data_IF_806424769508
#
_entry.id   IF_806424769508
#
_cell.length_a   1.000
_cell.length_b   1.000
_cell.length_c   1.000
_cell.angle_alpha   90.00
_cell.angle_beta   90.00
_cell.angle_gamma   90.00
#
_symmetry.space_group_name_H-M   'P 1'
#
loop_
_entity.id
_entity.type
_entity.pdbx_description
1 polymer ?
#
# COMPACT_ATOMS: atom_id res chain seq x y z
N UNK A 1 -36.68 6.67 36.70
CA UNK A 1 -37.00 5.70 35.17
C UNK A 1 -36.00 6.49 34.66
N UNK A 2 -34.99 5.74 33.54
CA UNK A 2 -34.17 6.04 33.04
C UNK A 2 -34.29 7.07 31.90
N UNK A 3 -33.12 8.05 31.53
CA UNK A 3 -33.08 8.37 31.00
C UNK A 3 -32.99 7.87 29.35
N UNK A 4 -33.72 8.26 28.43
CA UNK A 4 -33.63 7.95 27.01
C UNK A 4 -32.33 8.35 26.73
N UNK A 5 -31.33 7.37 26.40
CA UNK A 5 -29.75 7.75 25.71
C UNK A 5 -30.03 7.85 24.02
N UNK A 6 -30.38 8.82 23.33
CA UNK A 6 -30.75 8.84 22.20
C UNK A 6 -29.96 10.13 21.53
N UNK A 7 -28.55 10.36 21.02
CA UNK A 7 -27.83 10.90 20.41
C UNK A 7 -26.66 10.95 20.63
N UNK A 8 -25.92 9.88 19.42
CA UNK A 8 -24.55 9.79 19.10
C UNK A 8 -24.70 9.22 17.73
N UNK A 9 -24.84 9.22 16.32
CA UNK A 9 -24.46 8.15 15.43
C UNK A 9 -25.50 8.86 13.88
N UNK A 10 -26.16 9.76 14.25
CA UNK A 10 -26.29 10.00 12.55
C UNK A 10 -25.86 11.35 11.95
N UNK A 11 -24.49 12.04 13.33
CA UNK A 11 -24.08 13.16 12.28
C UNK A 11 -22.51 12.86 11.84
N UNK A 12 -21.93 11.57 11.89
CA UNK A 12 -20.91 11.09 10.96
C UNK A 12 -21.10 10.57 9.82
N UNK A 13 -22.30 10.41 9.37
CA UNK A 13 -22.72 9.24 7.58
C UNK A 13 -22.52 10.36 6.92
N UNK A 14 -23.02 11.80 7.22
CA UNK A 14 -23.07 12.58 5.72
C UNK A 14 -21.77 12.99 5.33
N UNK A 15 -20.69 13.38 6.19
CA UNK A 15 -19.54 13.95 6.18
C UNK A 15 -18.47 12.97 5.85
N UNK A 16 -18.26 11.46 5.90
CA UNK A 16 -17.76 10.27 6.01
C UNK A 16 -18.06 10.23 4.68
N UNK A 17 -19.99 10.71 3.50
CA UNK A 17 -20.12 10.39 2.14
C UNK A 17 -19.06 10.47 1.02
N UNK A 18 -18.45 12.00 0.91
CA UNK A 18 -17.60 12.41 0.07
C UNK A 18 -15.91 11.90 0.72
N UNK A 19 -16.09 11.70 1.59
CA UNK A 19 -14.30 11.36 2.33
C UNK A 19 -13.90 9.81 2.07
N UNK A 20 -15.17 9.40 2.10
CA UNK A 20 -15.44 8.14 1.86
C UNK A 20 -15.01 7.57 0.47
N UNK A 21 -16.01 7.64 -0.17
CA UNK A 21 -15.71 7.87 -1.80
C UNK A 21 -14.22 8.35 -2.19
N UNK A 22 -13.09 9.57 -2.10
CA UNK A 22 -12.21 9.69 -1.98
C UNK A 22 -11.33 8.43 -1.46
N UNK A 23 -11.67 8.03 -0.35
CA UNK A 23 -10.35 6.95 0.01
C UNK A 23 -10.68 5.88 -0.78
N UNK A 24 -11.82 5.30 -0.80
CA UNK A 24 -12.26 4.25 -1.78
C UNK A 24 -11.58 4.08 -2.92
N UNK A 25 -11.70 5.43 -3.96
CA UNK A 25 -11.18 6.20 -5.33
C UNK A 25 -9.69 5.37 -4.89
N UNK A 26 -9.04 6.03 -3.78
CA UNK A 26 -7.52 6.02 -3.39
C UNK A 26 -7.15 4.77 -3.47
N UNK A 27 -8.00 4.26 -3.31
CA UNK A 27 -7.74 2.54 -2.71
C UNK A 27 -7.82 1.67 -4.36
N UNK A 28 -8.73 1.71 -4.64
CA UNK A 28 -8.83 1.27 -6.40
C UNK A 28 -7.63 1.43 -7.10
N UNK A 29 -7.05 2.83 -6.91
CA UNK A 29 -5.74 3.00 -7.91
C UNK A 29 -4.73 2.10 -7.28
N UNK A 30 -4.29 1.61 -6.12
CA UNK A 30 -3.32 1.03 -5.87
C UNK A 30 -2.90 -0.10 -6.72
N UNK A 31 -2.05 -0.34 -7.34
CA UNK A 31 -1.83 -1.35 -8.70
C UNK A 31 -1.98 -2.96 -7.45
N UNK A 32 -2.33 -3.78 -8.07
CA UNK A 32 -2.10 -5.50 -8.22
C UNK A 32 -0.71 -5.56 -7.47
N UNK A 33 -0.41 -6.16 -6.19
CA UNK A 33 0.65 -6.16 -5.89
C UNK A 33 1.62 -5.66 -4.84
N UNK A 34 1.08 -4.35 -5.16
CA UNK A 34 1.35 -3.01 -4.22
C UNK A 34 0.23 -2.77 -3.46
N UNK A 35 0.79 -2.55 -2.04
CA UNK A 35 0.04 -1.65 -0.82
C UNK A 35 0.39 -0.32 -0.78
N UNK A 36 -0.69 0.66 -0.03
CA UNK A 36 -0.64 1.68 0.89
C UNK A 36 -0.91 1.77 2.44
N UNK A 37 -0.16 1.99 3.47
CA UNK A 37 -0.67 2.09 4.89
C UNK A 37 -1.77 3.20 4.93
N UNK A 38 -2.51 2.67 6.15
CA UNK A 38 -3.30 3.97 6.08
C UNK A 38 -3.38 5.15 6.26
N UNK A 39 -1.95 5.55 6.96
CA UNK A 39 -1.50 6.23 6.73
C UNK A 39 -1.17 7.48 5.58
N UNK A 40 -0.69 6.65 4.25
CA UNK A 40 -0.12 6.94 3.19
C UNK A 40 -1.78 7.42 2.54
N UNK A 41 -2.67 6.25 2.61
CA UNK A 41 -3.75 6.33 1.92
C UNK A 41 -4.13 8.25 2.92
N UNK A 42 -4.25 8.06 3.68
CA UNK A 42 -5.04 9.60 4.19
C UNK A 42 -4.11 11.03 3.71
N UNK A 43 -2.45 10.49 3.64
CA UNK A 43 -1.70 11.71 2.98
C UNK A 43 -2.11 12.02 1.56
N UNK A 44 -2.38 10.57 1.07
CA UNK A 44 -2.36 11.25 -0.72
C UNK A 44 -3.94 11.57 -0.74
N UNK A 45 -4.97 11.28 -0.10
CA UNK A 45 -6.08 11.98 -0.25
C UNK A 45 -5.97 13.20 0.49
N UNK A 46 -5.22 13.87 1.25
CA UNK A 46 -5.04 15.08 1.61
C UNK A 46 -6.01 15.95 2.49
N UNK A 47 -7.27 14.57 2.97
CA UNK A 47 -7.40 15.48 4.44
C UNK A 47 -7.76 13.79 5.16
N UNK A 48 -8.48 14.13 6.34
CA UNK A 48 -8.62 13.23 7.74
C UNK A 48 -7.17 13.01 8.52
N UNK A 49 -6.76 11.41 8.55
CA UNK A 49 -6.04 10.68 9.23
C UNK A 49 -6.36 9.27 9.14
N UNK A 50 -5.52 8.50 9.53
CA UNK A 50 -4.94 7.04 9.15
C UNK A 50 -6.62 6.52 10.16
N UNK A 51 -7.10 6.87 10.91
CA UNK A 51 -7.97 6.34 11.84
C UNK A 51 -9.23 6.28 11.13
N UNK A 52 -9.64 8.03 10.60
CA UNK A 52 -10.44 7.97 9.99
C UNK A 52 -11.01 6.95 8.11
N UNK A 53 -9.69 6.74 7.63
CA UNK A 53 -9.50 6.04 6.98
C UNK A 53 -9.83 4.58 7.21
N UNK A 54 -9.36 3.72 8.64
CA UNK A 54 -9.65 2.75 8.76
C UNK A 54 -10.92 2.59 9.31
N UNK A 55 -11.86 3.34 9.75
CA UNK A 55 -13.16 3.40 9.57
C UNK A 55 -14.07 3.70 8.61
N UNK A 56 -13.51 4.29 7.29
CA UNK A 56 -14.35 3.90 6.07
C UNK A 56 -14.06 2.58 5.55
N UNK A 57 -12.75 1.89 5.76
CA UNK A 57 -12.44 0.90 5.27
C UNK A 57 -13.56 -0.53 5.95
N UNK A 58 -13.21 -0.37 7.10
CA UNK A 58 -13.95 -0.82 7.63
C UNK A 58 -15.86 -0.88 7.20
N UNK A 59 -16.37 0.27 6.89
CA UNK A 59 -17.72 0.40 7.10
C UNK A 59 -18.31 0.04 5.59
N UNK A 60 -17.10 0.58 4.38
CA UNK A 60 -17.77 0.20 3.16
C UNK A 60 -16.75 0.00 2.42
N UNK A 61 -15.42 -0.77 2.86
CA UNK A 61 -14.43 -1.26 2.17
C UNK A 61 -14.19 -2.17 1.98
N UNK A 62 -15.60 -3.52 2.13
CA UNK A 62 -15.96 -4.68 2.12
C UNK A 62 -15.70 -4.84 0.24
N UNK A 63 -16.26 -4.45 -0.78
CA UNK A 63 -15.87 -4.31 -1.73
C UNK A 63 -14.62 -3.61 -2.85
N UNK A 64 -14.03 -2.81 -2.03
CA UNK A 64 -12.93 -2.03 -2.46
C UNK A 64 -11.69 -3.72 -2.54
N UNK A 65 -10.69 -3.38 -2.51
CA UNK A 65 -8.95 -4.31 -2.51
C UNK A 65 -9.01 -3.80 -1.52
N UNK A 66 -9.19 -4.58 0.01
CA UNK A 66 -8.75 -3.85 1.24
C UNK A 66 -7.94 -4.67 1.22
N UNK A 67 -7.40 -5.44 1.36
CA UNK A 67 -5.74 -5.95 1.52
C UNK A 67 -5.13 -4.94 0.88
N UNK A 68 -5.56 -4.22 -0.03
CA UNK A 68 -4.27 -3.31 -0.48
C UNK A 68 -4.22 -2.13 0.64
N UNK A 69 -4.65 -1.81 1.45
CA UNK A 69 -4.32 -0.98 2.82
C UNK A 69 -3.93 -1.35 3.70
N UNK A 70 -2.77 -1.54 4.43
CA UNK A 70 -2.15 -2.20 5.65
C UNK A 70 -1.80 -1.55 6.73
N UNK A 71 -1.05 -2.24 7.20
CA UNK A 71 -0.67 -1.63 8.80
C UNK A 71 0.52 -1.62 8.21
N UNK A 72 1.25 -0.48 9.08
CA UNK A 72 2.53 0.25 8.45
C UNK A 72 4.06 -0.85 9.14
N UNK A 73 3.37 -1.62 10.08
CA UNK A 73 4.32 -2.91 10.56
C UNK A 73 3.92 -3.99 9.67
N UNK A 74 3.62 -4.23 8.68
CA UNK A 74 3.22 -5.31 7.63
C UNK A 74 2.57 -5.95 8.00
N UNK A 75 2.11 -5.98 9.17
CA UNK A 75 0.90 -7.39 10.14
C UNK A 75 0.42 -7.41 9.35
N UNK A 76 -0.12 -8.74 8.96
CA UNK A 76 -1.39 -9.28 8.12
C UNK A 76 -2.76 -8.53 9.21
N UNK A 77 -3.86 -8.04 8.52
CA UNK A 77 -4.91 -7.60 10.02
C UNK A 77 -5.70 -8.97 10.41
N UNK A 78 -5.67 -8.61 11.58
CA UNK A 78 -6.29 -10.02 12.65
C UNK A 78 -7.24 -10.57 12.21
N UNK A 79 -7.88 -11.39 12.39
CA UNK A 79 -9.17 -12.10 11.94
C UNK A 79 -9.24 -12.31 9.96
N UNK A 80 -8.65 -11.48 9.76
CA UNK A 80 -8.75 -11.50 7.86
C UNK A 80 -7.46 -12.21 7.23
N UNK A 81 -6.36 -12.98 8.21
CA UNK A 81 -5.23 -13.16 7.53
C UNK A 81 -5.01 -14.14 6.32
N UNK A 82 -6.32 -15.28 6.61
CA UNK A 82 -6.61 -16.25 5.28
C UNK A 82 -6.79 -15.87 4.13
N UNK A 83 -7.40 -14.85 4.29
CA UNK A 83 -8.04 -14.54 3.04
C UNK A 83 -7.22 -12.92 2.35
N UNK A 84 -6.29 -12.10 3.23
CA UNK A 84 -5.89 -11.60 2.34
C UNK A 84 -4.63 -11.75 2.08
N UNK A 85 -3.63 -13.09 2.83
CA UNK A 85 -2.91 -13.81 2.13
C UNK A 85 -3.08 -14.61 1.16
N UNK A 86 -4.48 -15.04 0.62
CA UNK A 86 -4.92 -15.27 -0.52
C UNK A 86 -4.73 -14.43 -1.63
N UNK A 87 -5.18 -13.46 -1.45
CA UNK A 87 -5.26 -11.95 -2.49
C UNK A 87 -3.57 -11.58 -2.56
N UNK A 88 -2.97 -11.50 -1.58
CA UNK A 88 -1.17 -11.75 -1.73
C UNK A 88 -1.13 -12.50 -2.54
N UNK A 89 -1.25 -13.38 -2.68
CA UNK A 89 -0.82 -14.57 -3.15
C UNK A 89 -0.99 -14.51 -4.69
N UNK A 90 -2.36 -14.52 -4.90
CA UNK A 90 -2.47 -14.12 -6.28
C UNK A 90 -2.32 -13.10 -6.83
N UNK A 91 -2.07 -12.07 -6.14
CA UNK A 91 -0.95 -10.54 -6.77
C UNK A 91 0.07 -9.97 -7.17
N UNK A 92 0.68 -12.30 -6.25
CA UNK A 92 2.45 -11.69 -6.25
C UNK A 92 2.98 -10.26 -5.18
N UNK A 93 1.93 -10.11 -4.49
CA UNK A 93 2.50 -8.96 -2.90
C UNK A 93 3.66 -9.29 -2.75
N UNK A 94 4.78 -8.91 -2.36
CA UNK A 94 6.03 -9.21 -1.63
C UNK A 94 5.67 -9.12 -0.46
N UNK A 95 5.55 -10.81 0.50
CA UNK A 95 5.77 -11.35 1.31
C UNK A 95 7.38 -11.85 1.76
N UNK A 96 7.10 -11.52 3.56
CA UNK A 96 8.96 -11.91 4.33
C UNK A 96 8.04 -13.35 4.92
N UNK A 97 9.41 -14.52 4.50
CA UNK A 97 9.13 -15.83 5.12
C UNK A 97 9.05 -15.57 7.06
N UNK A 98 7.91 -16.01 7.05
CA UNK A 98 7.61 -16.30 8.89
C UNK A 98 8.29 -17.16 9.24
N UNK A 99 9.10 -15.88 9.89
CA UNK A 99 10.17 -16.36 10.90
C UNK A 99 10.04 -17.25 11.68
N UNK A 100 10.91 -18.02 12.92
CA UNK A 100 10.42 -19.09 14.07
C UNK A 100 9.50 -18.23 14.91
N UNK A 101 9.67 -16.88 15.07
CA UNK A 101 9.02 -16.37 16.62
C UNK A 101 7.64 -15.88 15.82
N UNK A 102 7.11 -16.15 14.46
CA UNK A 102 6.14 -15.80 14.02
C UNK A 102 4.98 -16.18 14.48
N UNK A 103 4.05 -15.93 15.66
CA UNK A 103 2.98 -16.76 15.64
C UNK A 103 1.87 -16.84 14.36
N UNK A 104 1.46 -18.17 14.78
CA UNK A 104 0.65 -18.80 13.55
C UNK A 104 1.62 -18.91 12.22
N UNK A 105 2.99 -18.87 11.97
CA UNK A 105 3.43 -19.35 11.06
C UNK A 105 2.65 -18.31 9.76
N UNK A 106 2.18 -17.04 9.89
CA UNK A 106 1.48 -15.88 8.81
C UNK A 106 3.15 -14.94 8.53
N UNK A 107 3.54 -15.10 7.05
CA UNK A 107 4.22 -14.50 6.63
C UNK A 107 4.24 -12.46 7.08
N UNK A 108 5.30 -12.19 6.87
CA UNK A 108 4.30 -10.89 6.82
C UNK A 108 4.57 -10.13 5.63
N UNK A 109 3.96 -8.84 5.30
CA UNK A 109 4.50 -7.73 3.97
C UNK A 109 5.83 -7.42 4.25
N UNK A 110 6.34 -7.38 3.01
CA UNK A 110 7.97 -6.76 2.37
C UNK A 110 7.32 -5.72 2.43
N UNK A 111 7.00 -4.27 3.26
CA UNK A 111 6.76 -3.26 3.27
C UNK A 111 8.02 -2.15 2.04
N UNK A 112 9.30 -2.84 2.30
CA UNK A 112 9.98 -2.35 1.66
C UNK A 112 10.26 -2.14 0.59
N UNK A 113 9.12 -3.73 -0.12
CA UNK A 113 9.14 -3.75 -1.94
C UNK A 113 7.87 -3.79 -2.32
N UNK A 114 6.19 -3.86 -1.21
CA UNK A 114 5.19 -3.90 -1.41
C UNK A 114 4.59 -2.45 -1.44
N UNK A 115 5.27 -1.41 -0.99
CA UNK A 115 4.93 -0.34 -0.30
C UNK A 115 4.75 0.37 -2.05
N UNK A 116 3.62 1.11 -2.10
CA UNK A 116 3.23 1.94 -3.07
C UNK A 116 3.65 3.34 -2.70
N UNK A 117 4.09 4.44 -3.86
CA UNK A 117 4.90 5.49 -3.62
C UNK A 117 3.21 6.72 -4.59
N UNK A 118 2.42 5.99 -4.77
CA UNK A 118 1.78 6.76 -5.62
C UNK A 118 1.94 7.06 -7.21
N UNK A 119 2.79 6.55 -8.04
CA UNK A 119 3.34 6.68 -8.56
C UNK A 119 3.33 5.70 -9.97
N UNK A 120 2.75 5.69 -11.05
CA UNK A 120 2.30 4.37 -11.91
C UNK A 120 3.80 3.91 -11.83
N UNK A 121 3.27 2.17 -12.03
CA UNK A 121 4.45 1.18 -12.11
C UNK A 121 4.97 1.64 -13.60
N UNK A 122 6.25 2.03 -14.02
CA UNK A 122 6.60 1.95 -15.41
C UNK A 122 8.04 0.62 -15.03
N UNK A 123 7.40 -0.18 -16.21
CA UNK A 123 7.89 -1.54 -16.21
C UNK A 123 9.12 -1.25 -17.17
N UNK A 124 10.10 -0.73 -16.35
CA UNK A 124 11.60 -0.48 -17.18
C UNK A 124 12.87 0.25 -15.75
N UNK A 125 12.70 0.51 -15.13
CA UNK A 125 13.67 0.63 -14.10
C UNK A 125 14.94 -0.89 -14.23
N UNK A 126 15.61 -1.18 -14.69
CA UNK A 126 16.07 -1.43 -14.69
C UNK A 126 17.74 -0.28 -14.09
N UNK A 127 18.49 -1.02 -13.51
CA UNK A 127 19.60 -0.48 -12.70
C UNK A 127 20.72 0.45 -13.57
N UNK A 128 20.73 1.38 -13.40
CA UNK A 128 21.55 2.60 -14.20
C UNK A 128 22.52 1.85 -14.44
N UNK A 129 23.16 1.50 -16.06
CA UNK A 129 24.65 1.21 -16.70
C UNK A 129 25.43 2.45 -16.25
N UNK A 130 25.75 3.07 -15.76
CA UNK A 130 27.43 3.78 -15.78
C UNK A 130 27.90 3.74 -17.11
N UNK A 131 27.54 4.76 -18.24
CA UNK A 131 28.28 5.32 -19.04
C UNK A 131 29.35 6.11 -18.45
N UNK A 132 30.89 5.80 -18.81
CA UNK A 132 31.83 6.15 -18.88
C UNK A 132 33.00 5.42 -19.42
N UNK A 133 32.74 6.18 -20.90
CA UNK A 133 33.63 7.32 -21.14
C UNK A 133 35.00 6.84 -21.96
N UNK A 134 34.97 6.57 -23.38
CA UNK A 134 35.95 6.35 -23.89
C UNK A 134 37.30 7.50 -24.07
N UNK A 135 38.75 6.74 -23.92
CA UNK A 135 39.82 7.87 -24.17
C UNK A 135 40.08 7.35 -25.86
N UNK A 136 40.35 8.79 -26.19
CA UNK A 136 40.53 8.38 -27.72
C UNK A 136 41.36 7.62 -28.77
N UNK A 137 41.53 7.59 -29.51
CA UNK A 137 42.11 7.16 -30.45
C UNK A 137 43.80 7.56 -30.58
N UNK A 138 44.77 6.59 -29.93
CA UNK A 138 46.23 7.12 -29.86
C UNK A 138 46.68 6.82 -31.62
N UNK A 139 47.09 8.04 -32.36
CA UNK A 139 47.54 8.09 -33.78
C UNK A 139 48.74 7.37 -34.03
N UNK A 140 49.36 6.18 -34.76
CA UNK A 140 50.14 5.85 -34.23
C UNK A 140 50.59 6.15 -36.08
N UNK A 141 51.80 6.87 -36.71
CA UNK A 141 52.34 6.82 -38.17
C UNK A 141 53.58 6.75 -37.79
N UNK A 142 54.53 5.91 -38.39
CA UNK A 142 56.09 6.26 -38.04
C UNK A 142 56.23 6.56 -40.32
N UNK A 143 57.36 6.90 -40.73
CA UNK A 143 57.81 6.67 -41.77
C UNK A 143 58.22 8.07 -42.39
N UNK A 144 59.49 8.36 -42.65
CA UNK A 144 60.60 9.42 -43.32
C UNK A 144 61.93 9.36 -42.85
#
# INVERSE_FOLDING_TARGET
MGRVSEASGAAGTDELGPYAEKVLDAVDLIPPGRVMTYGDVAEWVGEGGPRQVGRVMAEYGAMAPWWRVVRSDGVLLPGHELSALAEYRAEGTPLRSAGPAAEGHVPRLDMRRARWDGTPDHPGSAPGGGTGGEPGPEGGAGGG
#
